data_IF_965318368653
#
_entry.id   IF_965318368653
#
_cell.length_a   1.000
_cell.length_b   1.000
_cell.length_c   1.000
_cell.angle_alpha   90.00
_cell.angle_beta   90.00
_cell.angle_gamma   90.00
#
_symmetry.space_group_name_H-M   'P 1'
#
loop_
_entity.id
_entity.type
_entity.pdbx_description
1 polymer ?
#
# COMPACT_ATOMS: atom_id res chain seq x y z
N UNK A 1 6.40 2.24 15.68
CA UNK A 1 6.89 1.94 14.60
C UNK A 1 7.64 0.20 14.87
N UNK A 2 7.59 -0.49 13.67
CA UNK A 2 8.04 -1.67 13.73
C UNK A 2 9.21 -1.45 13.35
N UNK A 3 10.53 -2.76 14.03
CA UNK A 3 11.57 -2.61 13.25
C UNK A 3 11.85 -3.10 11.85
N UNK A 4 13.01 -2.81 11.32
CA UNK A 4 13.25 -3.08 9.82
C UNK A 4 12.70 -4.83 9.67
N UNK A 5 13.41 -5.58 10.41
CA UNK A 5 12.78 -6.99 10.78
C UNK A 5 11.24 -7.12 10.93
N UNK A 6 10.83 -6.88 11.35
CA UNK A 6 9.16 -6.79 11.83
C UNK A 6 8.60 -6.22 9.99
N UNK A 7 8.86 -5.33 9.49
CA UNK A 7 8.73 -5.02 8.16
C UNK A 7 8.82 -5.72 7.33
N UNK A 8 10.19 -6.64 6.97
CA UNK A 8 10.81 -7.63 6.14
C UNK A 8 9.60 -8.31 6.70
N UNK A 9 9.39 -9.24 7.90
CA UNK A 9 8.57 -10.29 8.13
C UNK A 9 7.26 -9.98 7.69
N UNK A 10 6.40 -8.74 7.94
CA UNK A 10 5.17 -8.58 7.57
C UNK A 10 5.12 -8.95 6.27
N UNK A 11 5.75 -8.17 5.05
CA UNK A 11 6.06 -8.19 3.86
C UNK A 11 6.13 -9.74 3.12
N UNK A 12 6.95 -10.27 3.67
CA UNK A 12 7.23 -12.00 3.39
C UNK A 12 5.95 -12.72 3.80
N UNK A 13 5.54 -12.34 4.75
CA UNK A 13 4.53 -13.37 5.07
C UNK A 13 3.05 -13.45 4.57
N UNK A 14 2.79 -11.56 4.54
CA UNK A 14 1.33 -11.28 3.67
C UNK A 14 1.51 -11.56 2.58
N UNK A 15 2.60 -11.51 1.92
CA UNK A 15 2.83 -12.01 0.60
C UNK A 15 2.40 -13.15 0.18
N UNK A 16 3.30 -14.39 1.15
CA UNK A 16 2.87 -15.80 1.05
C UNK A 16 1.53 -15.98 1.43
N UNK A 17 0.91 -14.97 2.36
CA UNK A 17 -0.71 -15.47 2.62
C UNK A 17 -1.51 -15.09 1.44
N UNK A 18 -1.61 -13.90 0.77
CA UNK A 18 -1.74 -13.77 -0.60
C UNK A 18 -1.87 -14.71 -1.41
N UNK A 19 -0.50 -15.01 -1.67
CA UNK A 19 -0.49 -16.21 -2.63
C UNK A 19 -0.96 -17.44 -2.85
N UNK A 20 -0.72 -17.96 -1.44
CA UNK A 20 -1.41 -18.77 -1.15
C UNK A 20 -2.65 -19.03 -0.77
N UNK A 21 -3.31 -18.30 -0.60
CA UNK A 21 -4.88 -18.07 -0.95
C UNK A 21 -4.92 -17.75 -2.59
N UNK A 22 -5.03 -17.23 -3.17
CA UNK A 22 -4.67 -17.43 -4.83
C UNK A 22 -4.58 -18.85 -5.74
N UNK A 23 -3.45 -19.59 -4.82
CA UNK A 23 -3.41 -21.00 -4.85
C UNK A 23 -4.38 -22.01 -5.00
N UNK A 24 -5.07 -21.70 -3.94
CA UNK A 24 -6.12 -22.46 -3.62
C UNK A 24 -7.34 -21.98 -4.25
N UNK A 25 -7.12 -21.29 -5.85
CA UNK A 25 -8.01 -20.89 -6.66
C UNK A 25 -9.65 -20.15 -6.20
N UNK A 26 -9.52 -20.16 -5.08
CA UNK A 26 -11.22 -19.68 -4.70
C UNK A 26 -10.40 -17.82 -4.36
N UNK A 27 -11.33 -17.36 -5.03
CA UNK A 27 -11.87 -16.07 -5.14
C UNK A 27 -12.32 -15.52 -4.06
N UNK A 28 -13.03 -15.77 -3.13
CA UNK A 28 -13.49 -15.44 -1.69
C UNK A 28 -12.20 -15.27 -0.69
N UNK A 29 -11.45 -16.74 -0.36
CA UNK A 29 -10.52 -16.87 0.41
C UNK A 29 -9.15 -15.63 0.20
N UNK A 30 -9.14 -15.63 -1.03
CA UNK A 30 -7.72 -14.26 -1.22
C UNK A 30 -8.19 -13.09 -1.14
N UNK A 31 -9.74 -12.79 -1.17
CA UNK A 31 -10.21 -11.83 -1.31
C UNK A 31 -10.53 -11.65 0.68
N UNK A 32 -10.65 -12.42 1.27
CA UNK A 32 -10.73 -12.11 2.61
C UNK A 32 -9.24 -11.85 3.19
N UNK A 33 -8.59 -13.26 2.42
CA UNK A 33 -6.96 -12.81 3.04
C UNK A 33 -6.12 -11.37 2.51
N UNK A 34 -6.50 -10.60 1.73
CA UNK A 34 -6.25 -9.44 1.12
C UNK A 34 -7.06 -8.51 2.23
N UNK A 35 -8.25 -8.70 2.18
CA UNK A 35 -8.81 -7.69 2.90
C UNK A 35 -8.51 -7.74 4.52
N UNK A 36 -8.09 -8.71 4.73
CA UNK A 36 -7.35 -8.87 6.21
C UNK A 36 -6.22 -7.98 6.44
N UNK A 37 -4.84 -8.24 5.57
CA UNK A 37 -3.86 -7.82 5.30
C UNK A 37 -3.60 -6.28 5.29
N UNK A 38 -4.98 -6.04 4.43
CA UNK A 38 -4.67 -4.40 4.27
C UNK A 38 -5.31 -3.81 5.31
N UNK A 39 -6.10 -4.11 6.13
CA UNK A 39 -7.06 -3.45 6.95
C UNK A 39 -5.91 -3.35 8.29
N UNK A 40 -5.46 -4.64 8.56
CA UNK A 40 -4.00 -4.92 9.57
C UNK A 40 -3.48 -3.57 9.70
N UNK A 41 -2.86 -3.30 7.92
CA UNK A 41 -1.75 -2.50 7.60
C UNK A 41 -2.12 -0.95 8.04
N UNK A 42 -3.47 -0.92 7.15
CA UNK A 42 -4.16 0.76 7.64
C UNK A 42 -4.21 1.12 9.43
N UNK A 43 -4.69 -0.36 10.10
CA UNK A 43 -4.62 -0.09 11.69
C UNK A 43 -3.70 0.23 12.36
N UNK A 44 -2.25 -0.64 12.21
CA UNK A 44 -1.30 -0.46 12.43
C UNK A 44 -0.82 1.05 12.70
N UNK A 45 -0.73 1.51 10.63
CA UNK A 45 -0.71 2.75 10.43
C UNK A 45 -1.24 3.72 10.83
N UNK A 46 -2.12 3.89 11.09
CA UNK A 46 -3.10 4.65 12.12
C UNK A 46 -2.63 4.83 13.71
N UNK A 47 -2.40 3.64 14.35
CA UNK A 47 -1.81 3.39 15.70
C UNK A 47 -0.94 4.16 15.90
N UNK A 48 0.03 3.61 14.69
CA UNK A 48 1.57 4.28 14.85
C UNK A 48 1.40 6.16 14.70
N UNK A 49 1.14 6.31 13.82
CA UNK A 49 0.43 8.12 13.54
C UNK A 49 -0.20 8.11 14.89
N UNK A 50 -0.98 7.82 15.20
CA UNK A 50 -1.97 8.64 16.78
C UNK A 50 -0.81 8.60 17.58
N UNK A 51 0.14 7.55 18.14
CA UNK A 51 1.45 7.75 19.32
C UNK A 51 2.35 8.51 18.65
N UNK A 52 2.52 8.76 17.51
CA UNK A 52 3.62 10.05 17.34
C UNK A 52 2.65 11.20 17.48
N UNK A 53 1.30 11.56 16.79
CA UNK A 53 0.87 12.64 17.61
C UNK A 53 0.64 12.86 19.24
N UNK A 54 0.15 12.15 19.66
CA UNK A 54 0.04 12.05 21.44
C UNK A 54 1.29 12.23 21.82
N UNK A 55 2.95 12.13 21.37
CA UNK A 55 4.19 12.32 21.97
C UNK A 55 4.60 13.41 21.45
N UNK A 56 3.72 14.19 20.79
CA UNK A 56 4.43 15.51 20.22
C UNK A 56 5.30 15.43 18.86
N UNK A 57 5.47 14.41 18.34
CA UNK A 57 6.20 14.08 17.20
C UNK A 57 6.28 15.16 16.21
N UNK A 58 7.47 15.67 15.47
CA UNK A 58 7.52 16.73 14.33
C UNK A 58 6.68 16.16 13.19
N UNK A 59 6.08 16.89 12.43
CA UNK A 59 5.41 16.65 10.83
C UNK A 59 6.03 15.89 10.64
N UNK A 60 7.25 16.21 10.57
CA UNK A 60 8.41 15.34 9.03
C UNK A 60 8.84 13.74 9.53
N UNK A 61 8.67 13.73 11.11
CA UNK A 61 8.44 12.48 11.72
C UNK A 61 7.23 11.61 11.67
N UNK A 62 5.89 12.65 11.64
CA UNK A 62 4.90 11.92 10.97
C UNK A 62 4.86 11.58 9.55
N UNK A 63 4.76 12.19 8.73
CA UNK A 63 5.45 12.11 7.06
C UNK A 63 6.18 11.01 7.11
N UNK A 64 6.94 10.60 7.49
CA UNK A 64 8.42 9.55 7.16
C UNK A 64 7.35 8.47 7.30
N UNK A 65 6.65 8.58 8.80
CA UNK A 65 6.12 7.11 9.13
C UNK A 65 4.76 6.69 8.25
N UNK A 66 4.38 7.68 8.20
CA UNK A 66 3.06 7.66 7.18
C UNK A 66 3.44 6.92 5.66
N UNK A 67 4.78 7.57 4.98
CA UNK A 67 5.42 7.07 3.76
C UNK A 67 5.87 5.95 3.73
N UNK A 68 6.66 5.28 5.42
CA UNK A 68 6.48 3.84 5.03
C UNK A 68 5.49 3.21 5.12
N UNK A 69 4.65 3.13 6.00
CA UNK A 69 3.54 2.51 5.71
C UNK A 69 2.84 2.21 4.46
N UNK A 70 2.63 3.52 3.86
CA UNK A 70 2.76 3.46 2.06
C UNK A 70 2.95 2.17 1.20
N UNK A 71 4.70 2.89 1.49
CA UNK A 71 5.42 1.72 0.87
C UNK A 71 5.18 0.38 1.14
N UNK A 72 4.82 -0.17 1.89
CA UNK A 72 4.85 -1.19 2.44
C UNK A 72 3.49 -1.75 1.67
N UNK A 73 2.77 -1.03 1.61
CA UNK A 73 1.24 -1.57 0.71
C UNK A 73 1.29 -1.09 -0.65
N UNK A 74 2.80 -1.03 -1.22
CA UNK A 74 2.52 -0.69 -2.60
C UNK A 74 3.99 -1.69 -2.97
N UNK A 75 4.95 -2.23 -1.95
CA UNK A 75 5.36 -3.12 -1.78
C UNK A 75 5.09 -4.59 -1.80
N UNK A 76 3.81 -4.62 -0.83
CA UNK A 76 2.69 -5.92 -0.58
C UNK A 76 2.20 -6.17 -2.36
N UNK A 77 1.97 -5.35 -2.77
CA UNK A 77 0.78 -5.60 -3.63
C UNK A 77 1.79 -5.77 -4.60
N UNK A 78 3.39 -4.94 -5.07
CA UNK A 78 3.86 -5.22 -6.16
C UNK A 78 4.24 -7.11 -5.78
N UNK A 79 4.92 -7.51 -4.66
CA UNK A 79 5.41 -8.45 -4.74
C UNK A 79 3.73 -9.88 -5.09
N UNK A 80 3.31 -9.55 -4.87
CA UNK A 80 1.99 -10.69 -4.80
C UNK A 80 1.36 -10.49 -5.79
N UNK A 81 1.80 -9.42 -6.50
CA UNK A 81 0.96 -9.28 -8.43
C UNK A 81 2.14 -10.26 -8.85
N UNK A 82 3.61 -9.62 -8.83
CA UNK A 82 4.55 -10.44 -9.55
C UNK A 82 4.59 -12.41 -9.15
N UNK A 83 4.52 -12.53 -7.48
CA UNK A 83 4.43 -13.96 -7.74
C UNK A 83 3.44 -14.57 -7.59
N UNK A 84 2.37 -14.09 -8.00
CA UNK A 84 1.03 -14.49 -8.33
C UNK A 84 1.01 -14.74 -9.64
N UNK A 85 1.42 -14.31 -10.85
CA UNK A 85 1.52 -14.47 -11.99
C UNK A 85 2.34 -14.72 -12.69
N UNK A 86 3.58 -14.61 -12.19
CA UNK A 86 4.47 -15.26 -12.22
C UNK A 86 4.87 -16.98 -12.36
N UNK A 87 4.51 -17.57 -11.39
CA UNK A 87 4.55 -18.68 -10.82
C UNK A 87 3.13 -19.63 -10.29
N UNK A 88 1.83 -19.04 -9.78
CA UNK A 88 0.82 -19.78 -9.52
C UNK A 88 -0.08 -19.39 -10.21
N UNK A 89 -0.71 -18.65 -11.00
CA UNK A 89 -1.74 -18.35 -11.85
C UNK A 89 -1.46 -18.91 -13.48
N UNK A 90 -1.61 -20.29 -14.11
CA UNK A 90 -1.35 -19.78 -15.58
C UNK A 90 -2.51 -19.50 -16.05
N UNK A 91 -3.13 -19.24 -15.91
CA UNK A 91 -4.26 -17.73 -16.73
C UNK A 91 -3.05 -16.46 -17.40
N UNK A 92 -3.11 -16.20 -18.55
CA UNK A 92 -2.31 -15.32 -19.16
C UNK A 92 -3.28 -14.33 -18.73
N UNK A 93 -2.46 -13.05 -18.27
CA UNK A 93 -3.17 -11.67 -18.16
C UNK A 93 -2.39 -10.77 -18.71
N UNK A 94 -1.93 -10.13 -20.00
CA UNK A 94 -1.22 -9.50 -20.46
C UNK A 94 -0.56 -8.24 -20.13
N UNK A 95 -1.27 -7.77 -19.00
CA UNK A 95 -0.96 -6.52 -18.66
C UNK A 95 -0.46 -6.56 -17.44
N UNK A 96 -0.31 -7.31 -16.83
CA UNK A 96 0.08 -7.80 -15.21
C UNK A 96 1.70 -7.06 -14.76
N UNK A 97 2.11 -6.85 -15.34
CA UNK A 97 3.62 -6.72 -15.46
C UNK A 97 3.50 -5.13 -15.19
N UNK A 98 2.82 -4.38 -16.21
CA UNK A 98 2.53 -3.21 -15.85
C UNK A 98 2.22 -2.60 -14.65
N UNK A 99 1.33 -3.38 -13.76
CA UNK A 99 0.82 -3.27 -12.63
C UNK A 99 2.26 -3.37 -11.15
N UNK A 100 2.57 -4.23 -11.34
CA UNK A 100 3.83 -4.71 -11.05
C UNK A 100 5.25 -3.04 -11.01
N UNK A 101 5.31 -2.68 -11.90
CA UNK A 101 6.44 -1.81 -12.32
C UNK A 101 5.70 -0.70 -11.73
N UNK A 102 4.41 -0.11 -11.79
CA UNK A 102 3.46 0.64 -11.06
C UNK A 102 3.60 0.78 -9.97
N UNK A 103 3.90 -0.71 -9.00
CA UNK A 103 3.59 -0.23 -8.00
C UNK A 103 4.89 -0.82 -7.23
N UNK A 104 5.88 -1.30 -7.78
CA UNK A 104 7.26 -1.16 -7.21
C UNK A 104 7.84 -0.17 -7.34
N UNK A 105 7.46 0.80 -8.43
CA UNK A 105 8.00 2.62 -8.45
C UNK A 105 7.26 3.44 -7.47
N UNK A 106 5.77 3.39 -6.86
CA UNK A 106 5.37 3.60 -6.13
C UNK A 106 5.99 3.45 -4.60
N UNK A 107 6.28 1.94 -4.60
CA UNK A 107 6.89 1.84 -3.43
C UNK A 107 8.41 2.26 -3.28
N UNK A 108 9.22 2.73 -3.89
CA UNK A 108 10.44 3.11 -4.04
C UNK A 108 10.78 4.34 -3.88
N UNK A 109 9.71 5.21 -4.20
CA UNK A 109 9.00 6.67 -4.94
C UNK A 109 8.98 6.82 -3.10
N UNK A 110 7.79 6.24 -2.44
CA UNK A 110 7.73 6.81 -1.44
C UNK A 110 8.30 6.25 -0.24
N UNK A 111 9.42 4.90 -0.23
CA UNK A 111 10.57 4.85 0.64
C UNK A 111 11.55 5.91 0.65
N UNK A 112 11.85 6.10 -0.81
CA UNK A 112 12.83 7.25 -1.19
C UNK A 112 12.79 8.39 -0.07
N UNK A 113 11.12 9.07 -0.59
CA UNK A 113 10.45 10.09 -0.15
C UNK A 113 10.83 10.00 1.57
N UNK A 114 10.39 9.22 2.70
CA UNK A 114 10.57 8.49 3.87
C UNK A 114 12.13 9.05 4.66
N UNK A 115 12.86 8.70 3.38
CA UNK A 115 14.35 8.50 3.90
C UNK A 115 14.74 9.99 3.73
N UNK A 116 14.16 10.59 2.88
CA UNK A 116 14.74 12.38 2.56
C UNK A 116 14.03 13.24 3.63
N UNK A 117 12.79 12.74 4.37
CA UNK A 117 12.38 13.12 5.50
C UNK A 117 12.98 13.35 6.66
N UNK A 118 13.37 11.93 6.77
CA UNK A 118 14.28 11.45 8.17
C UNK A 118 15.68 11.88 8.12
N UNK A 119 16.15 12.24 7.08
CA UNK A 119 17.88 12.56 6.95
C UNK A 119 17.95 14.15 7.06
N UNK A 120 16.79 14.99 6.46
CA UNK A 120 16.28 16.60 6.72
C UNK A 120 16.25 16.46 8.61
N UNK A 121 15.55 15.75 8.95
CA UNK A 121 15.59 15.70 10.36
C UNK A 121 16.57 15.73 11.29
N UNK A 122 16.89 14.61 10.99
CA UNK A 122 18.41 14.56 11.88
C UNK A 122 19.55 15.47 11.54
N UNK A 123 19.51 15.98 10.42
CA UNK A 123 20.17 17.08 10.62
C UNK A 123 19.69 18.73 10.69
N UNK A 124 18.55 18.25 11.88
CA UNK A 124 17.81 19.63 12.78
C UNK A 124 17.29 20.30 11.47
N UNK A 125 17.01 19.88 10.11
CA UNK A 125 16.19 20.83 9.35
C UNK A 125 14.84 20.18 8.57
N UNK A 126 13.63 21.18 9.30
CA UNK A 126 12.35 21.03 9.11
C UNK A 126 11.90 22.18 7.95
N UNK A 127 12.02 21.17 6.57
CA UNK A 127 11.91 21.83 5.23
C UNK A 127 10.45 21.88 4.92
N UNK A 128 9.98 22.98 5.72
CA UNK A 128 8.42 22.95 5.28
C UNK A 128 8.24 22.59 3.20
N UNK A 129 8.82 22.87 2.49
CA UNK A 129 8.64 22.53 1.52
C UNK A 129 8.58 21.00 1.30
N UNK A 130 8.83 20.11 1.56
CA UNK A 130 8.94 18.71 1.63
C UNK A 130 8.20 18.60 2.10
N UNK A 131 7.46 18.84 3.48
CA UNK A 131 5.92 18.28 3.94
C UNK A 131 4.95 18.92 3.02
N UNK A 132 5.03 19.94 2.77
CA UNK A 132 3.90 20.38 1.19
C UNK A 132 3.94 19.30 0.38
N UNK A 133 5.06 18.94 -0.38
CA UNK A 133 5.24 17.90 -1.19
C UNK A 133 4.62 16.89 -0.67
N UNK A 134 4.89 16.50 0.80
CA UNK A 134 4.00 15.34 1.10
C UNK A 134 2.75 15.11 1.07
N UNK A 135 1.91 16.68 1.69
CA UNK A 135 0.78 16.78 1.82
C UNK A 135 0.36 16.70 0.36
N UNK A 136 0.96 17.48 -0.71
CA UNK A 136 -0.01 16.88 -2.20
C UNK A 136 0.11 15.76 -2.78
N UNK A 137 1.22 14.75 -2.49
CA UNK A 137 1.25 13.38 -2.65
C UNK A 137 0.58 12.44 -2.18
N UNK A 138 -0.04 12.81 -1.12
CA UNK A 138 -1.00 12.53 -0.17
C UNK A 138 -2.49 12.35 -0.75
N UNK A 139 -2.61 13.47 -1.34
CA UNK A 139 -3.92 14.07 -1.97
C UNK A 139 -3.82 13.34 -3.12
N UNK A 140 -2.61 13.40 -3.95
CA UNK A 140 -2.70 12.80 -5.41
C UNK A 140 -3.60 10.99 -5.59
N UNK A 141 -2.89 10.47 -4.28
CA UNK A 141 -2.56 9.03 -3.93
C UNK A 141 -4.53 8.52 -3.56
N UNK A 142 -4.95 9.65 -2.98
CA UNK A 142 -6.48 9.80 -2.58
C UNK A 142 -7.39 9.75 -3.51
N UNK A 143 -7.05 10.81 -4.36
CA UNK A 143 -7.49 10.73 -5.87
C UNK A 143 -7.21 9.42 -6.58
N UNK A 144 -5.74 9.54 -7.07
CA UNK A 144 -5.86 8.10 -7.84
C UNK A 144 -6.49 6.40 -6.99
N UNK A 145 -6.61 6.79 -5.73
CA UNK A 145 -7.06 5.55 -5.47
C UNK A 145 -8.54 5.53 -5.43
N UNK A 146 -9.05 6.71 -5.10
CA UNK A 146 -10.65 6.23 -5.71
C UNK A 146 -11.37 6.27 -6.97
N UNK A 147 -10.35 7.21 -7.74
CA UNK A 147 -10.48 6.85 -9.47
C UNK A 147 -10.31 5.49 -9.85
N UNK A 148 -9.48 4.69 -8.86
CA UNK A 148 -8.93 3.24 -9.17
C UNK A 148 -10.19 2.12 -8.51
N UNK A 149 -10.83 2.69 -7.44
CA UNK A 149 -11.80 1.80 -7.03
C UNK A 149 -13.10 2.01 -8.13
N UNK A 150 -13.01 3.17 -8.07
CA UNK A 150 -14.46 3.55 -8.83
C UNK A 150 -14.40 2.99 -10.58
N UNK A 151 -13.15 2.55 -11.15
CA UNK A 151 -13.10 1.99 -12.14
C UNK A 151 -13.44 0.76 -12.11
N UNK A 152 -13.02 0.13 -11.10
CA UNK A 152 -12.97 -1.38 -10.69
C UNK A 152 -14.59 -1.94 -10.78
N UNK A 153 -15.47 -0.80 -10.37
CA UNK A 153 -16.97 -1.24 -10.37
C UNK A 153 -17.42 -0.70 -12.13
N UNK A 154 -17.32 0.38 -12.51
CA UNK A 154 -17.41 0.47 -13.73
C UNK A 154 -17.34 -0.48 -15.23
N UNK A 155 -16.13 -0.68 -14.69
CA UNK A 155 -15.58 -1.83 -15.74
C UNK A 155 -16.22 -3.31 -14.90
N UNK A 156 -17.11 -3.60 -14.24
CA UNK A 156 -17.56 -4.89 -13.82
C UNK A 156 -16.16 -5.58 -13.20
N UNK A 157 -15.12 -4.78 -12.56
CA UNK A 157 -13.75 -6.63 -12.72
C UNK A 157 -13.89 -6.17 -10.45
N UNK A 158 -14.98 -6.17 -10.14
CA UNK A 158 -15.00 -6.43 -8.55
C UNK A 158 -16.28 -6.53 -8.16
N UNK A 159 -16.50 -7.65 -7.57
CA UNK A 159 -15.28 -8.36 -6.94
C UNK A 159 -15.48 -9.44 -8.71
N UNK A 160 -14.64 -10.24 -8.76
CA UNK A 160 -14.14 -11.17 -9.59
C UNK A 160 -14.04 -12.47 -9.60
N UNK A 161 -15.11 -13.40 -10.52
CA UNK A 161 -14.53 -14.95 -10.68
C UNK A 161 -14.20 -15.58 -10.73
N UNK A 162 -12.84 -16.54 -10.54
CA UNK A 162 -11.78 -17.03 -11.30
C UNK A 162 -11.48 -17.41 -12.67
N UNK A 163 -12.65 -17.92 -13.36
CA UNK A 163 -12.65 -17.82 -14.40
C UNK A 163 -11.99 -16.56 -15.28
N UNK A 164 -12.00 -15.36 -15.24
CA UNK A 164 -10.89 -14.29 -15.19
C UNK A 164 -9.29 -14.75 -15.25
N UNK A 165 -8.71 -13.82 -15.96
CA UNK A 165 -7.29 -13.80 -15.67
C UNK A 165 -6.44 -13.29 -14.64
N UNK A 166 -7.25 -12.09 -14.50
CA UNK A 166 -6.85 -10.67 -13.62
C UNK A 166 -7.78 -11.25 -12.69
N UNK A 167 -8.50 -12.09 -11.95
CA UNK A 167 -9.27 -12.09 -10.55
C UNK A 167 -8.56 -12.07 -9.56
N UNK A 168 -7.41 -12.29 -9.28
CA UNK A 168 -6.39 -11.98 -8.07
C UNK A 168 -6.25 -10.87 -7.88
N UNK A 169 -5.07 -10.47 -8.69
CA UNK A 169 -5.33 -8.69 -9.47
C UNK A 169 -6.07 -8.47 -9.04
N UNK A 170 -7.63 -7.98 -9.13
CA UNK A 170 -8.66 -7.23 -8.78
C UNK A 170 -9.08 -6.85 -7.69
N UNK A 171 -8.87 -8.40 -6.72
CA UNK A 171 -8.50 -8.15 -4.84
C UNK A 171 -7.56 -7.30 -4.68
N UNK A 172 -5.86 -7.36 -5.01
CA UNK A 172 -5.34 -6.80 -4.42
C UNK A 172 -5.37 -5.24 -4.92
N UNK A 173 -5.72 -4.86 -6.12
CA UNK A 173 -5.72 -3.43 -6.33
C UNK A 173 -6.64 -2.83 -5.53
N UNK A 174 -8.21 -3.34 -5.08
CA UNK A 174 -9.44 -2.96 -4.71
C UNK A 174 -9.04 -2.87 -3.42
N UNK A 175 -8.44 -3.90 -2.15
CA UNK A 175 -7.78 -2.98 -0.57
C UNK A 175 -6.74 -2.72 -0.37
N UNK A 176 -5.57 -2.94 -1.64
CA UNK A 176 -4.57 -2.00 -1.58
C UNK A 176 -5.26 -0.47 -2.02
N UNK A 177 -5.71 -0.07 -2.84
CA UNK A 177 -6.22 1.04 -2.80
C UNK A 177 -6.57 1.41 -1.67
N UNK A 178 -7.56 0.77 -1.17
CA UNK A 178 -8.46 1.40 0.25
C UNK A 178 -7.54 1.35 0.97
N UNK A 179 -7.01 0.80 1.16
CA UNK A 179 -5.37 0.64 2.21
C UNK A 179 -4.39 1.94 2.40
N UNK A 180 -3.73 2.48 0.97
CA UNK A 180 -3.37 3.56 0.57
C UNK A 180 -4.38 4.68 0.55
N UNK A 181 -5.31 4.79 0.82
CA UNK A 181 -6.48 5.67 0.89
C UNK A 181 -7.14 6.10 2.22
N UNK A 182 -7.16 5.41 3.02
CA UNK A 182 -7.54 4.92 4.28
C UNK A 182 -6.14 6.00 5.06
N UNK A 183 -4.85 5.41 4.67
CA UNK A 183 -3.82 5.94 5.33
C UNK A 183 -3.41 7.70 5.26
N UNK A 184 -3.70 7.82 3.72
CA UNK A 184 -3.22 9.03 3.09
C UNK A 184 -4.26 10.27 3.49
N UNK A 185 -5.66 9.59 4.08
CA UNK A 185 -6.67 10.47 4.66
C UNK A 185 -6.52 10.50 6.14
N UNK A 186 -6.08 9.84 6.58
CA UNK A 186 -6.00 9.78 8.09
C UNK A 186 -4.50 10.66 8.21
N UNK A 187 -3.39 10.59 7.66
CA UNK A 187 -2.58 11.61 7.48
C UNK A 187 -2.92 12.76 7.38
N UNK A 188 -3.48 13.13 6.35
CA UNK A 188 -4.24 14.60 5.73
C UNK A 188 -4.92 15.42 6.91
N UNK A 189 -5.71 14.60 7.71
CA UNK A 189 -6.73 14.98 8.85
C UNK A 189 -5.74 15.26 9.39
N UNK A 190 -4.92 14.67 10.03
CA UNK A 190 -4.24 15.19 11.10
C UNK A 190 -3.35 16.71 10.98
N UNK A 191 -3.78 16.92 10.25
CA UNK A 191 -2.52 18.62 9.50
C UNK A 191 -0.95 18.26 8.73
N UNK A 192 -0.92 17.18 8.72
CA UNK A 192 0.23 16.76 7.30
C UNK A 192 0.30 18.24 6.59
#
# INVERSE_FOLDING_TARGET
>A
MLSMTGWLFSVAATVCATVLAAAAEQPGLQLTAVAVICIAFTLIAIRDHQKLRTTGAPISAIASSTARYLSLVWAWAALSILITYLFVIDKHWAEWWQFFIGFLFAAIATIGFAVLLDRDRAAGRDDAMLVKMGRLLLQAQVIGMAAGIISLFVDHKFPRAATHADWAGCNIFFFGALAVAAISLDALRSRM
#
